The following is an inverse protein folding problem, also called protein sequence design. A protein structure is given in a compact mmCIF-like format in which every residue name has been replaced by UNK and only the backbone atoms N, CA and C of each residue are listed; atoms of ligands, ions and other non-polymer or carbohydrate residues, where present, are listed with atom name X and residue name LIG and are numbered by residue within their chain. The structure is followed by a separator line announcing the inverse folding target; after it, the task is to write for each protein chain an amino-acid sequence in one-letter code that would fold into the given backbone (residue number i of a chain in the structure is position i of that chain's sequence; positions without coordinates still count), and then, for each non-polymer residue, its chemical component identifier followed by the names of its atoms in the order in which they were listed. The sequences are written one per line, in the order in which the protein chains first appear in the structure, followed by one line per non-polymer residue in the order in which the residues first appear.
data_IF_608263153289
#
_entry.id   IF_608263153289
#
_cell.length_a   1.000
_cell.length_b   1.000
_cell.length_c   1.000
_cell.angle_alpha   90.00
_cell.angle_beta   90.00
_cell.angle_gamma   90.00
#
_symmetry.space_group_name_H-M   'P 1'
#
loop_
_entity.id
_entity.type
_entity.pdbx_description
1 polymer ?
#
# COMPACT_ATOMS: atom_id res chain seq x y z
N UNK A 1 -35.66 -6.54 34.09
CA UNK A 1 -34.41 -6.08 32.87
C UNK A 1 -34.34 -6.77 31.69
N UNK A 2 -35.22 -6.28 30.38
CA UNK A 2 -35.20 -7.00 29.32
C UNK A 2 -34.72 -6.86 28.22
N UNK A 3 -33.84 -7.61 27.57
CA UNK A 3 -32.83 -7.89 26.57
C UNK A 3 -33.10 -7.23 25.57
N UNK A 4 -33.45 -6.24 24.80
CA UNK A 4 -34.02 -5.78 23.42
C UNK A 4 -33.62 -6.53 22.05
N UNK A 5 -34.16 -6.14 21.53
CA UNK A 5 -34.02 -7.71 20.17
C UNK A 5 -33.11 -6.85 19.26
N UNK A 6 -32.27 -5.75 19.55
CA UNK A 6 -31.54 -5.10 18.81
C UNK A 6 -30.08 -5.24 18.03
N UNK A 7 -29.54 -6.51 18.49
CA UNK A 7 -28.21 -7.09 18.31
C UNK A 7 -28.32 -8.37 17.13
N UNK A 8 -29.25 -8.91 16.96
CA UNK A 8 -29.54 -9.50 15.49
C UNK A 8 -29.58 -9.52 14.20
N UNK A 9 -30.25 -8.63 14.61
CA UNK A 9 -30.50 -7.50 13.18
C UNK A 9 -29.42 -6.66 12.64
N UNK A 10 -28.56 -6.05 13.48
CA UNK A 10 -26.70 -5.81 12.66
C UNK A 10 -26.38 -6.66 12.39
N UNK A 11 -26.56 -7.87 13.12
CA UNK A 11 -25.44 -9.36 12.86
C UNK A 11 -25.78 -9.61 11.52
N UNK A 12 -27.21 -10.02 11.39
CA UNK A 12 -27.70 -10.50 10.09
C UNK A 12 -27.74 -9.66 8.89
N UNK A 13 -27.48 -8.07 8.92
CA UNK A 13 -27.34 -7.19 7.99
C UNK A 13 -25.97 -7.22 7.68
N UNK A 14 -25.10 -7.47 8.40
CA UNK A 14 -23.37 -7.46 7.82
C UNK A 14 -23.07 -8.10 7.15
N UNK A 15 -23.62 -9.96 7.73
CA UNK A 15 -24.03 -11.23 7.52
C UNK A 15 -24.17 -11.28 5.82
N UNK A 16 -25.31 -10.65 6.09
CA UNK A 16 -26.04 -10.92 4.12
C UNK A 16 -25.52 -9.87 3.34
N UNK A 17 -24.79 -8.62 3.45
CA UNK A 17 -23.72 -7.77 2.62
C UNK A 17 -22.71 -7.93 2.31
N UNK A 18 -21.66 -9.08 3.40
CA UNK A 18 -20.71 -9.85 3.38
C UNK A 18 -20.94 -10.94 2.13
N UNK A 19 -21.64 -11.82 2.21
CA UNK A 19 -22.31 -13.21 1.44
C UNK A 19 -22.68 -12.53 0.07
N UNK A 20 -23.11 -10.96 0.16
CA UNK A 20 -23.95 -10.78 -1.56
C UNK A 20 -22.17 -10.28 -1.73
N UNK A 21 -21.43 -9.86 -1.46
CA UNK A 21 -19.84 -8.92 -1.97
C UNK A 21 -19.03 -10.10 -2.15
N UNK A 22 -19.00 -10.96 -1.55
CA UNK A 22 -18.46 -12.40 -1.46
C UNK A 22 -18.75 -13.00 -3.48
N UNK A 23 -20.36 -12.99 -3.40
CA UNK A 23 -20.21 -13.65 -4.77
C UNK A 23 -20.15 -13.21 -5.86
N UNK A 24 -20.55 -11.70 -5.51
CA UNK A 24 -19.95 -10.90 -6.64
C UNK A 24 -18.12 -11.03 -7.13
N UNK A 25 -17.33 -10.71 -6.23
CA UNK A 25 -16.04 -11.31 -6.41
C UNK A 25 -15.74 -12.41 -6.66
N UNK A 26 -16.58 -13.78 -6.46
CA UNK A 26 -16.13 -15.08 -6.99
C UNK A 26 -16.15 -14.90 -8.47
N UNK A 27 -17.65 -14.53 -8.73
CA UNK A 27 -17.74 -14.96 -10.61
C UNK A 27 -17.12 -13.65 -10.63
N UNK A 28 -16.80 -12.45 -10.56
CA UNK A 28 -15.40 -11.81 -12.12
C UNK A 28 -14.21 -12.84 -11.19
N UNK A 29 -14.12 -13.35 -10.20
CA UNK A 29 -12.31 -13.72 -10.59
C UNK A 29 -12.90 -15.13 -11.31
N UNK A 30 -13.75 -15.91 -11.36
CA UNK A 30 -13.65 -16.80 -11.86
C UNK A 30 -13.62 -16.88 -13.41
N UNK A 31 -14.38 -15.57 -14.26
CA UNK A 31 -14.16 -14.93 -15.17
C UNK A 31 -12.59 -14.42 -15.96
N UNK A 32 -12.26 -14.36 -14.80
CA UNK A 32 -10.54 -14.03 -14.63
C UNK A 32 -9.59 -14.76 -14.81
N UNK A 33 -9.56 -15.90 -14.36
CA UNK A 33 -8.43 -17.03 -14.04
C UNK A 33 -7.84 -17.50 -15.65
N UNK A 34 -9.18 -17.76 -16.68
CA UNK A 34 -8.81 -17.97 -18.25
C UNK A 34 -7.57 -16.90 -18.73
N UNK A 35 -7.01 -15.58 -17.75
CA UNK A 35 -6.14 -14.59 -18.43
C UNK A 35 -5.51 -14.88 -17.85
N UNK A 36 -5.16 -15.15 -16.23
CA UNK A 36 -3.93 -15.56 -15.64
C UNK A 36 -2.62 -16.43 -15.48
N UNK A 37 -2.07 -15.90 -15.86
CA UNK A 37 -0.50 -16.97 -16.09
C UNK A 37 -0.29 -18.04 -15.31
N UNK A 38 -1.45 -18.53 -14.81
CA UNK A 38 -1.11 -19.31 -13.50
C UNK A 38 -2.39 -20.26 -13.83
N UNK A 39 -2.04 -21.67 -13.31
CA UNK A 39 -3.01 -22.28 -13.15
C UNK A 39 -3.63 -22.56 -11.58
N UNK A 40 -4.90 -22.01 -12.02
CA UNK A 40 -5.96 -22.00 -10.74
C UNK A 40 -7.34 -23.12 -11.03
N UNK A 41 -6.95 -24.21 -11.52
CA UNK A 41 -8.04 -25.28 -12.24
C UNK A 41 -8.70 -25.58 -10.56
N UNK A 42 -7.53 -25.78 -9.64
CA UNK A 42 -8.37 -26.43 -8.36
C UNK A 42 -9.05 -25.46 -7.45
N UNK A 43 -9.03 -23.81 -8.08
CA UNK A 43 -9.99 -23.31 -7.78
C UNK A 43 -11.39 -22.97 -8.20
N UNK A 44 -11.37 -23.01 -9.40
CA UNK A 44 -13.06 -23.25 -9.80
C UNK A 44 -13.75 -24.22 -8.96
N UNK A 45 -12.90 -25.47 -8.89
CA UNK A 45 -13.89 -26.41 -7.85
C UNK A 45 -14.12 -26.15 -6.63
N UNK A 46 -13.38 -25.53 -5.91
CA UNK A 46 -13.44 -24.76 -4.66
C UNK A 46 -14.80 -23.31 -4.51
N UNK A 47 -14.61 -22.63 -5.64
CA UNK A 47 -15.50 -21.62 -6.05
C UNK A 47 -17.07 -22.24 -6.07
N UNK A 48 -16.67 -23.40 -7.27
CA UNK A 48 -18.08 -24.42 -7.45
C UNK A 48 -18.55 -24.45 -6.45
N UNK A 49 -17.98 -25.43 -5.86
CA UNK A 49 -18.32 -26.07 -4.23
C UNK A 49 -19.05 -24.55 -3.42
N UNK A 50 -18.29 -23.95 -2.65
CA UNK A 50 -18.55 -23.09 -2.43
C UNK A 50 -19.93 -22.19 -2.84
N UNK A 51 -20.16 -22.05 -3.99
CA UNK A 51 -21.15 -21.42 -4.70
C UNK A 51 -22.63 -22.03 -5.03
N UNK A 52 -22.16 -23.42 -4.73
CA UNK A 52 -23.16 -24.63 -4.62
C UNK A 52 -23.96 -24.74 -2.84
N UNK A 53 -22.82 -24.41 -2.18
CA UNK A 53 -23.31 -24.36 -0.76
C UNK A 53 -24.55 -23.33 -0.41
N UNK A 54 -24.50 -22.34 -1.11
CA UNK A 54 -25.24 -21.17 -0.88
C UNK A 54 -26.94 -21.56 -1.34
N UNK A 55 -27.49 -21.20 -0.98
CA UNK A 55 -28.90 -21.68 -0.41
C UNK A 55 -29.72 -20.62 -1.08
N UNK A 56 -28.90 -19.28 -1.22
CA UNK A 56 -29.61 -18.20 -2.27
C UNK A 56 -29.48 -17.96 -3.70
N UNK A 57 -29.92 -18.85 -4.49
CA UNK A 57 -30.50 -18.34 -5.76
C UNK A 57 -30.63 -17.32 -6.54
N UNK A 58 -31.34 -16.37 -5.63
CA UNK A 58 -31.89 -14.89 -6.03
C UNK A 58 -31.07 -13.97 -6.48
N UNK A 59 -29.89 -13.72 -6.02
CA UNK A 59 -28.76 -12.94 -6.00
C UNK A 59 -27.76 -13.15 -7.30
N UNK A 60 -27.85 -14.20 -8.16
CA UNK A 60 -26.97 -14.02 -9.88
C UNK A 60 -27.79 -12.88 -10.27
N UNK A 61 -28.47 -12.14 -10.49
CA UNK A 61 -29.04 -10.66 -11.33
C UNK A 61 -28.42 -9.64 -11.06
N UNK A 62 -28.56 -9.39 -9.02
CA UNK A 62 -28.07 -8.77 -8.52
C UNK A 62 -25.99 -8.19 -8.70
N UNK A 63 -25.67 -9.67 -8.49
CA UNK A 63 -24.24 -9.51 -8.82
C UNK A 63 -23.81 -9.18 -10.01
N UNK A 64 -24.29 -9.45 -11.37
CA UNK A 64 -24.41 -9.41 -12.65
C UNK A 64 -24.46 -7.78 -13.01
N UNK A 65 -25.97 -7.48 -12.21
CA UNK A 65 -26.04 -5.60 -12.61
C UNK A 65 -24.98 -5.20 -11.70
N UNK A 66 -23.83 -5.45 -10.58
CA UNK A 66 -23.06 -4.81 -10.01
C UNK A 66 -21.73 -4.85 -10.85
N UNK A 67 -21.05 -6.36 -11.38
CA UNK A 67 -20.19 -6.27 -12.44
C UNK A 67 -20.54 -5.23 -13.41
N UNK A 68 -21.38 -4.82 -14.05
CA UNK A 68 -21.75 -4.30 -15.24
C UNK A 68 -21.20 -2.44 -14.58
N UNK A 69 -21.21 -2.37 -13.55
CA UNK A 69 -20.50 -1.03 -12.76
C UNK A 69 -19.10 -0.97 -12.74
N UNK A 70 -18.78 -2.03 -13.11
CA UNK A 70 -16.97 -2.11 -12.93
C UNK A 70 -16.88 -1.40 -14.47
N UNK A 71 -16.07 -0.49 -14.36
CA UNK A 71 -16.28 0.76 -15.31
C UNK A 71 -14.53 0.48 -15.67
N UNK A 72 -13.59 -0.20 -14.88
CA UNK A 72 -12.06 -0.07 -14.89
C UNK A 72 -11.24 -1.26 -14.46
N UNK A 73 -10.24 -1.62 -14.82
CA UNK A 73 -9.31 -2.69 -14.43
C UNK A 73 -8.97 -2.55 -12.87
N UNK A 74 -9.14 -1.63 -12.43
CA UNK A 74 -8.58 -0.95 -11.01
C UNK A 74 -10.28 -1.44 -9.95
N UNK A 75 -11.27 -0.83 -10.39
CA UNK A 75 -12.53 -1.67 -9.80
C UNK A 75 -12.05 -3.08 -9.68
N UNK A 76 -12.12 -3.70 -10.69
CA UNK A 76 -12.55 -5.05 -10.88
C UNK A 76 -11.16 -5.71 -10.04
N UNK A 77 -9.98 -5.40 -9.74
CA UNK A 77 -9.21 -5.99 -8.91
C UNK A 77 -9.07 -5.44 -7.46
N UNK A 78 -9.89 -4.75 -6.96
CA UNK A 78 -10.47 -4.17 -5.34
C UNK A 78 -11.44 -4.94 -5.16
N UNK A 79 -12.34 -5.46 -5.93
CA UNK A 79 -13.53 -6.22 -5.84
C UNK A 79 -12.91 -7.91 -5.50
N UNK A 80 -12.11 -8.10 -6.25
CA UNK A 80 -11.62 -9.36 -6.24
C UNK A 80 -10.68 -9.37 -5.01
N UNK A 81 -10.12 -8.64 -4.86
CA UNK A 81 -8.97 -8.78 -3.28
C UNK A 81 -9.82 -8.37 -2.21
N UNK A 82 -11.33 -7.74 -2.07
CA UNK A 82 -12.01 -7.57 -0.94
C UNK A 82 -13.01 -9.34 -1.10
N UNK A 83 -13.37 -9.66 -1.72
CA UNK A 83 -13.80 -11.06 -2.02
C UNK A 83 -12.87 -11.93 -1.47
N UNK A 84 -11.37 -11.90 -1.85
CA UNK A 84 -10.80 -13.26 -1.53
C UNK A 84 -10.36 -12.82 0.30
N UNK A 85 -10.35 -11.57 0.62
CA UNK A 85 -9.91 -10.97 2.21
C UNK A 85 -11.00 -11.79 2.83
N UNK A 86 -12.52 -11.45 2.98
CA UNK A 86 -13.57 -12.00 3.35
C UNK A 86 -13.90 -13.73 3.39
N UNK A 87 -13.27 -14.09 1.84
CA UNK A 87 -13.02 -15.84 1.81
C UNK A 87 -12.13 -16.48 3.05
N UNK A 88 -11.01 -16.13 3.01
CA UNK A 88 -9.69 -16.21 3.93
C UNK A 88 -10.01 -15.83 5.12
N UNK A 89 -10.80 -14.88 5.55
CA UNK A 89 -11.34 -14.27 6.91
C UNK A 89 -12.10 -15.52 6.92
N UNK A 90 -12.91 -16.10 6.74
CA UNK A 90 -13.99 -17.01 7.20
C UNK A 90 -13.91 -18.12 7.04
N UNK A 91 -13.12 -19.13 6.33
CA UNK A 91 -11.98 -20.32 6.22
C UNK A 91 -11.05 -20.66 7.42
N UNK A 92 -10.89 -19.09 7.85
CA UNK A 92 -9.93 -19.39 9.10
C UNK A 92 -10.88 -19.64 10.36
N UNK A 93 -12.01 -18.83 10.23
CA UNK A 93 -12.90 -18.65 11.55
C UNK A 93 -13.45 -19.94 11.23
N UNK A 94 -13.90 -21.05 10.45
CA UNK A 94 -14.44 -22.28 9.98
C UNK A 94 -13.31 -23.49 10.54
N UNK A 95 -11.91 -22.98 10.04
CA UNK A 95 -11.39 -24.16 10.42
C UNK A 95 -10.85 -24.15 12.26
N UNK A 96 -10.45 -22.34 13.14
CA UNK A 96 -11.07 -22.32 14.36
C UNK A 96 -12.07 -23.32 15.17
N UNK A 97 -13.12 -23.38 13.98
CA UNK A 97 -14.24 -23.90 14.75
C UNK A 97 -14.66 -25.45 14.85
N UNK A 98 -13.82 -25.60 13.40
CA UNK A 98 -13.19 -27.53 12.93
C UNK A 98 -12.82 -27.58 14.16
N UNK A 99 -11.40 -27.30 15.03
CA UNK A 99 -10.63 -27.77 16.04
C UNK A 99 -11.40 -28.03 17.10
N UNK A 100 -12.36 -27.22 17.73
CA UNK A 100 -12.93 -26.72 18.37
C UNK A 100 -14.05 -28.04 18.52
N UNK A 101 -14.66 -28.53 17.33
CA UNK A 101 -15.53 -29.29 16.92
C UNK A 101 -15.00 -30.74 16.65
N UNK A 102 -14.99 -31.62 17.13
CA UNK A 102 -14.23 -32.86 17.49
C UNK A 102 -15.07 -33.74 16.28
N UNK A 103 -15.73 -33.72 15.55
CA UNK A 103 -16.41 -34.41 14.69
C UNK A 103 -16.43 -34.32 12.99
N UNK A 104 -15.50 -33.12 12.36
CA UNK A 104 -15.67 -33.10 10.89
C UNK A 104 -14.95 -33.95 9.85
N UNK A 105 -15.26 -35.30 9.23
CA UNK A 105 -14.23 -36.29 9.04
C UNK A 105 -13.68 -35.70 7.28
N UNK A 106 -13.66 -34.72 7.47
CA UNK A 106 -12.91 -34.26 6.19
C UNK A 106 -11.88 -32.88 5.87
N UNK A 107 -10.44 -33.34 6.82
CA UNK A 107 -9.75 -32.86 6.98
C UNK A 107 -9.06 -31.91 5.91
N UNK A 108 -8.86 -32.77 5.12
CA UNK A 108 -8.28 -32.67 3.90
C UNK A 108 -8.86 -31.64 2.93
N UNK A 109 -10.23 -31.27 2.57
CA UNK A 109 -11.07 -30.40 1.85
C UNK A 109 -10.82 -29.15 2.30
N UNK A 110 -10.55 -29.13 3.76
CA UNK A 110 -10.46 -27.60 4.14
C UNK A 110 -9.33 -26.92 4.17
N UNK A 111 -8.11 -27.88 4.41
CA UNK A 111 -6.86 -27.56 4.12
C UNK A 111 -6.14 -26.86 2.80
N UNK A 112 -6.90 -27.83 1.82
CA UNK A 112 -6.78 -27.39 0.44
C UNK A 112 -7.82 -26.53 0.07
N UNK A 113 -8.22 -25.69 0.59
CA UNK A 113 -9.44 -24.93 0.16
C UNK A 113 -8.49 -23.32 0.94
N UNK A 114 -8.25 -23.69 2.16
CA UNK A 114 -7.54 -22.56 3.16
C UNK A 114 -6.48 -22.31 1.86
N UNK A 115 -5.64 -23.15 1.79
CA UNK A 115 -4.02 -22.90 1.09
C UNK A 115 -4.35 -22.48 -0.35
N UNK A 116 -5.42 -23.34 -1.08
CA UNK A 116 -5.81 -22.47 -2.78
C UNK A 116 -6.07 -21.01 -2.44
N UNK A 117 -6.78 -21.03 -2.05
CA UNK A 117 -7.76 -19.20 -1.37
C UNK A 117 -6.43 -18.49 -1.05
N UNK A 118 -5.47 -18.75 -0.16
CA UNK A 118 -4.65 -18.18 0.45
C UNK A 118 -3.56 -17.76 -0.70
N UNK A 119 -3.85 -18.72 -1.56
CA UNK A 119 -2.38 -18.42 -2.84
C UNK A 119 -2.93 -17.63 -3.94
N UNK A 120 -4.17 -17.83 -4.33
CA UNK A 120 -4.80 -16.65 -5.01
C UNK A 120 -5.20 -15.19 -4.41
N UNK A 121 -5.36 -15.06 -2.77
CA UNK A 121 -5.62 -13.76 -2.57
C UNK A 121 -3.65 -13.12 -2.37
N UNK A 122 -3.07 -13.97 -2.54
CA UNK A 122 -1.13 -13.59 -2.27
C UNK A 122 -1.09 -13.36 -3.87
N UNK A 123 -1.16 -13.87 -4.75
CA UNK A 123 -1.48 -13.37 -6.02
C UNK A 123 -1.69 -11.95 -6.22
N UNK A 124 -2.84 -11.75 -6.13
CA UNK A 124 -4.00 -10.97 -6.07
C UNK A 124 -3.22 -9.41 -5.50
N UNK A 125 -3.14 -9.56 -4.23
CA UNK A 125 -2.64 -8.88 -3.32
C UNK A 125 -0.99 -8.12 -4.27
N UNK A 126 -0.16 -9.17 -4.81
CA UNK A 126 0.71 -9.12 -5.54
C UNK A 126 0.58 -7.61 -6.69
N UNK A 127 -0.17 -8.30 -7.40
CA UNK A 127 -0.75 -7.76 -8.47
C UNK A 127 -0.73 -6.10 -8.14
N UNK A 128 -1.40 -6.11 -7.31
CA UNK A 128 -2.30 -4.61 -6.40
C UNK A 128 -0.57 -3.84 -6.47
N UNK A 129 -0.16 -4.66 -5.50
CA UNK A 129 1.40 -4.13 -4.74
C UNK A 129 1.94 -3.42 -6.09
N UNK A 130 2.27 -4.64 -7.13
CA UNK A 130 3.05 -3.83 -8.35
C UNK A 130 2.00 -2.46 -9.08
N UNK A 131 0.82 -2.86 -8.98
CA UNK A 131 0.55 -1.78 -9.62
C UNK A 131 0.74 0.22 -8.52
N UNK A 132 0.76 -0.04 -7.69
CA UNK A 132 1.48 0.82 -6.52
C UNK A 132 2.67 1.23 -6.84
N UNK A 133 3.57 0.09 -7.02
CA UNK A 133 5.16 0.63 -7.29
C UNK A 133 5.05 1.11 -8.37
N UNK A 134 4.31 0.51 -9.26
CA UNK A 134 4.60 2.03 -10.70
C UNK A 134 3.82 3.22 -10.84
N UNK A 135 3.03 3.57 -9.92
CA UNK A 135 2.77 4.94 -9.22
C UNK A 135 3.98 5.72 -8.81
N UNK A 136 5.14 5.55 -8.59
CA UNK A 136 6.03 5.56 -7.12
C UNK A 136 6.53 6.69 -8.70
N UNK A 137 6.38 7.38 -9.04
CA UNK A 137 6.64 8.77 -10.03
C UNK A 137 6.59 9.81 -9.63
N UNK A 138 7.29 11.23 -9.78
CA UNK A 138 7.25 12.37 -9.39
C UNK A 138 7.46 13.18 -8.61
N UNK A 139 6.25 13.64 -7.26
CA UNK A 139 7.03 13.72 -6.34
C UNK A 139 6.83 13.76 -5.25
N UNK A 140 7.31 13.07 -4.60
CA UNK A 140 7.24 12.78 -3.04
C UNK A 140 7.54 13.21 -1.99
N UNK A 141 6.63 13.72 -1.19
CA UNK A 141 6.86 14.70 0.05
C UNK A 141 6.99 13.81 1.61
N UNK A 142 7.82 14.08 2.38
CA UNK A 142 7.89 13.64 3.55
C UNK A 142 7.25 14.77 4.25
N UNK A 143 6.14 14.35 5.06
CA UNK A 143 5.35 15.26 6.22
C UNK A 143 6.28 14.81 7.55
N UNK A 144 7.41 15.56 7.79
CA UNK A 144 8.34 15.30 8.99
C UNK A 144 7.78 16.01 10.13
N UNK A 145 7.02 15.95 11.40
CA UNK A 145 6.62 16.89 12.45
C UNK A 145 7.89 17.65 12.79
N UNK A 146 8.94 17.37 12.91
CA UNK A 146 10.09 18.39 13.20
C UNK A 146 10.01 19.43 12.51
N UNK A 147 9.72 19.87 10.87
CA UNK A 147 9.80 20.63 9.55
C UNK A 147 8.60 20.99 9.59
N UNK A 148 7.91 21.38 10.18
CA UNK A 148 6.34 22.19 10.14
C UNK A 148 6.14 23.63 10.37
N UNK A 149 6.99 24.12 11.11
CA UNK A 149 7.24 25.40 11.69
C UNK A 149 5.85 25.49 12.28
N UNK A 150 5.45 24.29 13.75
CA UNK A 150 4.22 24.06 14.00
C UNK A 150 2.92 24.10 13.56
N UNK A 151 2.88 23.90 12.46
CA UNK A 151 1.42 24.00 11.20
C UNK A 151 1.02 22.79 11.83
N UNK A 152 0.11 22.23 11.45
CA UNK A 152 -0.98 21.03 10.93
C UNK A 152 -0.22 20.60 9.66
N UNK A 153 0.18 19.28 10.29
CA UNK A 153 0.22 18.30 9.18
C UNK A 153 -0.95 18.06 8.21
N UNK A 154 -1.91 18.05 8.60
CA UNK A 154 -2.96 17.82 7.64
C UNK A 154 -3.41 18.72 6.78
N UNK A 155 -2.92 19.96 7.51
CA UNK A 155 -3.20 21.41 6.11
C UNK A 155 -1.80 21.28 5.24
N UNK A 156 -0.75 21.19 5.79
CA UNK A 156 0.46 20.80 5.01
C UNK A 156 0.07 20.10 3.72
N UNK A 157 -0.41 18.36 4.21
CA UNK A 157 -0.68 17.32 3.41
C UNK A 157 -1.89 17.91 2.40
N UNK A 158 -2.31 18.56 2.82
CA UNK A 158 -3.67 19.23 1.70
C UNK A 158 -3.64 19.94 0.81
N UNK A 159 -2.70 21.26 1.16
CA UNK A 159 -2.07 22.36 0.33
C UNK A 159 -0.84 21.31 -1.01
N UNK A 160 -0.47 20.16 -0.75
CA UNK A 160 0.83 19.50 -1.35
C UNK A 160 -0.01 18.35 -2.15
N UNK A 161 -1.00 18.19 -1.84
CA UNK A 161 -1.84 17.07 -2.56
C UNK A 161 -2.38 18.21 -3.82
N UNK A 162 -3.16 19.49 -3.43
CA UNK A 162 -3.92 20.22 -4.12
C UNK A 162 -3.23 20.66 -5.38
N UNK A 163 -1.56 20.83 -4.82
CA UNK A 163 -0.34 21.55 -5.40
C UNK A 163 0.31 20.18 -6.82
N UNK A 164 -0.21 18.98 -6.74
CA UNK A 164 -0.23 17.48 -7.03
C UNK A 164 0.83 16.51 -6.80
N UNK A 165 0.89 16.80 -5.49
CA UNK A 165 1.81 15.73 -4.81
C UNK A 165 1.10 14.42 -4.90
N UNK A 166 1.75 13.43 -5.23
CA UNK A 166 1.05 11.89 -5.61
C UNK A 166 1.47 10.75 -4.34
N UNK A 167 2.43 11.17 -4.01
CA UNK A 167 3.18 10.50 -2.52
C UNK A 167 3.22 11.17 -1.51
N UNK A 168 2.89 10.60 -0.52
CA UNK A 168 2.70 11.34 1.21
C UNK A 168 3.43 10.37 1.96
N UNK A 169 4.42 10.74 2.30
CA UNK A 169 5.02 10.13 3.59
C UNK A 169 5.03 10.36 5.00
N UNK A 170 4.07 9.64 6.30
CA UNK A 170 4.21 10.17 7.71
C UNK A 170 5.48 9.80 8.07
N UNK A 171 6.21 10.89 9.04
CA UNK A 171 7.31 10.47 9.61
C UNK A 171 7.12 11.53 10.65
N UNK A 172 6.44 11.08 11.97
CA UNK A 172 6.20 11.65 13.22
C UNK A 172 6.97 10.88 14.62
N UNK A 173 8.43 11.30 14.84
CA UNK A 173 9.40 10.79 15.91
C UNK A 173 9.17 11.19 17.49
N UNK A 174 8.19 12.02 17.23
CA UNK A 174 8.01 12.96 18.66
C UNK A 174 6.87 12.92 19.47
N UNK A 175 5.65 11.95 18.52
CA UNK A 175 4.59 11.77 19.12
C UNK A 175 4.35 10.25 19.40
N UNK A 176 3.44 10.20 20.75
CA UNK A 176 2.95 8.88 21.11
C UNK A 176 2.68 8.05 20.08
N UNK A 177 2.67 6.52 20.06
CA UNK A 177 2.12 5.69 18.64
C UNK A 177 0.61 5.99 18.74
N UNK A 178 -0.24 6.16 19.58
CA UNK A 178 -1.45 6.19 19.65
C UNK A 178 -1.54 7.68 19.09
N UNK A 179 -1.05 8.59 18.81
CA UNK A 179 -1.33 9.84 18.01
C UNK A 179 -0.32 9.62 16.55
N UNK A 180 0.27 9.17 16.28
CA UNK A 180 1.03 8.75 15.02
C UNK A 180 -0.33 7.57 14.38
N UNK A 181 -0.96 6.61 14.95
CA UNK A 181 -1.71 6.15 14.44
C UNK A 181 -3.08 6.52 13.70
N UNK A 182 -3.28 7.63 14.84
CA UNK A 182 -4.72 8.48 14.22
C UNK A 182 -4.25 9.18 13.04
N UNK A 183 -2.86 10.21 13.48
CA UNK A 183 -2.57 10.68 11.59
C UNK A 183 -2.49 9.83 10.70
N UNK A 184 -1.65 9.13 10.83
CA UNK A 184 -1.94 7.94 9.55
C UNK A 184 -2.97 7.50 9.37
N UNK A 185 -4.23 7.03 9.87
CA UNK A 185 -5.16 6.85 9.16
C UNK A 185 -5.83 8.08 8.48
N UNK A 186 -5.88 9.07 9.32
CA UNK A 186 -6.29 10.67 8.82
C UNK A 186 -6.04 11.07 6.94
N UNK A 187 -4.35 10.70 7.35
CA UNK A 187 -3.40 10.83 6.03
C UNK A 187 -3.94 10.07 4.64
N UNK A 188 -4.16 8.54 5.34
CA UNK A 188 -4.41 7.33 4.40
C UNK A 188 -6.05 7.94 3.92
N UNK A 189 -7.04 8.18 4.26
CA UNK A 189 -8.08 8.58 4.22
C UNK A 189 -7.92 10.02 3.00
N UNK A 190 -7.16 10.74 3.30
CA UNK A 190 -6.97 11.78 2.59
C UNK A 190 -5.94 11.72 1.39
N UNK A 191 -4.99 11.05 1.19
CA UNK A 191 -4.51 10.14 0.21
C UNK A 191 -5.39 9.35 -0.22
N UNK A 192 -6.02 8.58 -0.57
CA UNK A 192 -6.72 7.99 -0.94
C UNK A 192 -8.16 9.23 -1.60
N UNK A 193 -8.68 10.00 -1.52
CA UNK A 193 -9.01 10.99 -1.82
C UNK A 193 -8.86 11.64 -3.03
N UNK A 194 -7.33 11.73 -3.00
CA UNK A 194 -6.86 12.65 -4.28
C UNK A 194 -5.93 11.68 -5.07
N UNK A 195 -5.80 10.34 -4.90
CA UNK A 195 -5.51 9.38 -5.54
C UNK A 195 -3.98 8.72 -5.88
N UNK A 196 -3.49 9.47 -4.44
CA UNK A 196 -2.03 9.65 -3.81
C UNK A 196 -2.06 8.41 -3.27
N UNK A 197 -0.43 8.04 -3.14
CA UNK A 197 0.15 7.07 -2.20
C UNK A 197 0.40 7.79 -0.87
N UNK A 198 -0.04 6.79 -0.25
CA UNK A 198 0.38 7.09 1.56
C UNK A 198 1.23 6.20 1.89
N UNK A 199 2.33 6.59 2.88
CA UNK A 199 3.24 5.39 3.17
C UNK A 199 3.87 6.28 4.11
N UNK A 200 4.24 4.91 5.29
CA UNK A 200 4.68 5.46 6.73
C UNK A 200 5.65 4.99 7.09
N UNK A 201 6.58 5.64 7.89
CA UNK A 201 8.01 5.92 8.14
C UNK A 201 8.47 4.81 9.17
N UNK A 202 9.28 4.00 8.95
CA UNK A 202 10.03 2.72 10.35
C UNK A 202 8.96 1.92 10.88
N UNK A 203 7.84 2.04 11.06
CA UNK A 203 6.87 1.50 11.69
C UNK A 203 5.47 0.61 10.87
N UNK A 204 6.04 -0.35 10.80
CA UNK A 204 5.13 -1.37 10.57
C UNK A 204 3.87 -1.55 10.98
N UNK A 205 3.75 -1.67 12.45
CA UNK A 205 2.99 -1.72 12.86
C UNK A 205 1.68 -0.54 12.75
N UNK A 206 2.24 0.57 12.59
CA UNK A 206 1.50 1.69 11.84
C UNK A 206 0.84 1.66 10.90
N UNK A 207 1.74 1.21 9.64
CA UNK A 207 1.27 1.11 8.26
C UNK A 207 0.77 0.08 8.44
N UNK A 208 0.49 -1.24 9.13
CA UNK A 208 -0.41 -2.12 9.34
C UNK A 208 -2.16 -1.57 9.61
N UNK A 209 -2.21 -1.05 10.46
CA UNK A 209 -3.26 -0.55 11.22
C UNK A 209 -3.72 0.54 10.60
N UNK A 210 -3.05 1.48 9.55
CA UNK A 210 -3.83 2.77 8.99
C UNK A 210 -3.79 1.89 7.58
N UNK A 211 -3.97 0.38 7.09
CA UNK A 211 -3.84 0.28 5.77
C UNK A 211 -2.69 1.16 4.99
N UNK A 212 -1.68 1.30 5.43
CA UNK A 212 -0.79 2.13 4.56
C UNK A 212 -0.52 1.37 3.16
N UNK A 213 -0.35 2.21 2.25
CA UNK A 213 -0.06 1.81 0.99
C UNK A 213 1.61 1.70 0.76
N UNK A 214 2.17 1.76 1.91
CA UNK A 214 3.36 1.38 1.40
C UNK A 214 4.42 1.43 2.97
N UNK A 215 5.68 1.17 3.26
CA UNK A 215 6.29 1.42 4.34
C UNK A 215 7.73 1.63 4.01
N UNK A 216 8.37 2.54 4.63
CA UNK A 216 9.68 3.02 4.12
C UNK A 216 10.38 3.00 5.85
N UNK A 217 11.85 1.78 5.35
CA UNK A 217 12.65 1.98 6.22
C UNK A 217 14.05 2.26 6.31
N UNK A 218 14.91 2.93 7.00
CA UNK A 218 16.06 3.23 7.24
C UNK A 218 16.82 1.81 7.39
N UNK A 219 18.38 2.19 7.09
CA UNK A 219 19.45 1.26 7.11
C UNK A 219 19.60 0.27 8.50
N UNK A 220 18.66 1.15 9.91
CA UNK A 220 18.78 0.79 11.27
C UNK A 220 17.79 0.36 11.91
N UNK A 221 16.61 0.56 11.05
CA UNK A 221 15.40 -0.39 11.31
C UNK A 221 15.16 -1.52 10.99
N UNK A 222 13.55 -2.01 10.84
CA UNK A 222 13.61 -3.39 10.80
C UNK A 222 14.23 -3.66 9.38
N UNK A 223 14.34 -5.08 9.24
CA UNK A 223 14.79 -5.58 7.95
C UNK A 223 13.33 -6.03 6.85
N UNK A 224 13.98 -5.18 5.59
CA UNK A 224 12.74 -5.51 4.70
C UNK A 224 11.77 -6.99 4.56
N UNK A 225 12.45 -7.72 5.15
CA UNK A 225 12.27 -9.76 5.03
C UNK A 225 11.60 -9.59 6.06
N UNK A 226 11.56 -9.09 7.45
CA UNK A 226 10.84 -9.71 8.96
C UNK A 226 9.53 -8.16 8.34
N UNK A 227 10.17 -7.08 8.02
CA UNK A 227 8.40 -6.38 7.53
C UNK A 227 8.03 -6.45 7.00
N UNK A 228 8.07 -7.48 5.87
CA UNK A 228 7.15 -8.28 4.97
C UNK A 228 6.71 -9.39 5.62
N UNK A 229 7.01 -9.82 6.56
CA UNK A 229 6.18 -11.14 7.19
C UNK A 229 4.96 -10.70 8.37
N UNK A 230 5.03 -8.68 8.69
CA UNK A 230 4.13 -8.51 9.21
C UNK A 230 2.94 -7.32 8.69
N UNK A 231 3.54 -7.17 7.65
CA UNK A 231 2.35 -6.92 6.41
C UNK A 231 1.48 -7.11 5.53
N UNK A 232 0.82 -6.85 5.08
CA UNK A 232 -0.32 -7.69 3.96
C UNK A 232 0.86 -7.59 2.43
N UNK A 233 0.07 -8.45 1.84
CA UNK A 233 0.92 -8.57 0.74
C UNK A 233 0.80 -7.27 -0.20
N UNK A 234 -0.46 -6.53 -0.30
CA UNK A 234 -0.29 -5.28 -1.36
C UNK A 234 0.05 -4.49 -0.83
N UNK A 235 1.23 -4.43 0.42
CA UNK A 235 1.95 -3.23 1.36
C UNK A 235 3.23 -3.16 0.22
N UNK A 236 3.55 -2.02 -0.14
CA UNK A 236 5.30 -1.99 -0.71
C UNK A 236 6.00 -1.42 0.39
N UNK A 237 7.07 -1.81 0.21
CA UNK A 237 8.20 -1.53 1.23
C UNK A 237 9.08 -0.84 0.35
N UNK A 238 9.49 0.50 0.44
CA UNK A 238 10.85 1.15 0.35
C UNK A 238 11.81 0.88 1.40
N UNK A 239 13.25 1.04 0.64
CA UNK A 239 14.69 1.00 1.84
C UNK A 239 15.21 2.62 1.32
N UNK A 240 15.95 3.03 2.78
CA UNK A 240 16.65 4.03 2.31
C UNK A 240 18.25 3.35 2.05
N UNK A 241 18.77 4.01 0.93
CA UNK A 241 20.63 3.70 0.92
C UNK A 241 21.40 4.98 0.92
N UNK A 242 22.41 4.62 1.22
CA UNK A 242 23.38 5.55 1.31
C UNK A 242 24.63 5.61 -0.43
N UNK A 243 24.63 4.12 -1.09
CA UNK A 243 25.21 3.50 -2.02
C UNK A 243 24.87 2.54 -2.80
N UNK A 244 25.40 1.90 -3.68
CA UNK A 244 25.61 1.14 -4.60
C UNK A 244 25.22 0.07 -4.14
N UNK A 245 26.20 -0.45 -2.94
CA UNK A 245 26.35 -1.73 -2.28
C UNK A 245 24.85 -2.18 -0.82
N UNK A 246 24.71 -1.01 -0.63
CA UNK A 246 23.58 -0.59 0.22
C UNK A 246 21.94 -0.77 -0.33
N UNK A 247 21.80 -0.16 -1.59
CA UNK A 247 21.00 -0.36 -2.56
C UNK A 247 20.88 -1.86 -3.01
N UNK A 248 22.01 -2.28 -3.59
CA UNK A 248 22.09 -4.05 -4.14
C UNK A 248 21.15 -5.08 -2.84
N UNK A 249 21.70 -4.79 -1.65
CA UNK A 249 21.09 -5.58 -0.59
C UNK A 249 19.93 -5.40 -0.78
N UNK A 250 19.16 -3.84 -0.26
CA UNK A 250 17.74 -3.68 0.05
C UNK A 250 17.34 -4.30 -1.57
N UNK A 251 17.65 -4.29 -2.51
CA UNK A 251 17.15 -4.91 -3.77
C UNK A 251 17.11 -6.39 -3.21
N UNK A 252 17.86 -7.26 -2.94
CA UNK A 252 18.29 -8.48 -2.80
C UNK A 252 17.01 -9.15 -1.25
N UNK A 253 16.73 -8.20 -0.17
CA UNK A 253 15.76 -8.07 0.63
C UNK A 253 14.48 -7.91 0.02
N UNK A 254 14.39 -7.86 -0.81
CA UNK A 254 12.76 -7.90 -1.14
C UNK A 254 12.48 -6.15 -0.96
N UNK A 255 12.81 -5.10 -1.48
CA UNK A 255 12.55 -3.58 -1.16
C UNK A 255 11.79 -3.80 -2.39
N UNK A 256 10.83 -2.86 -2.92
CA UNK A 256 9.77 -2.45 -4.00
C UNK A 256 10.41 -1.32 -4.38
N UNK A 257 11.32 -0.74 -3.83
CA UNK A 257 11.92 0.96 -4.39
C UNK A 257 13.03 1.20 -3.57
N UNK A 258 13.94 1.76 -4.12
CA UNK A 258 15.25 2.03 -3.76
C UNK A 258 15.47 3.89 -3.43
N UNK A 259 15.58 4.02 -2.47
CA UNK A 259 15.72 5.66 -1.83
C UNK A 259 17.19 5.88 -1.91
N UNK A 260 17.69 6.59 -2.79
CA UNK A 260 19.61 7.01 -2.35
C UNK A 260 19.36 8.47 -2.15
N UNK A 261 20.28 8.63 -1.32
CA UNK A 261 20.55 9.73 -0.86
C UNK A 261 21.40 9.92 0.17
N UNK A 262 22.26 11.25 0.54
CA UNK A 262 21.68 12.23 0.60
C UNK A 262 22.38 12.74 -1.00
N UNK A 263 21.43 13.16 -1.98
CA UNK A 263 21.73 13.91 -3.57
C UNK A 263 22.97 15.04 -3.23
N UNK A 264 22.20 16.10 -2.62
CA UNK A 264 23.31 17.20 -2.32
C UNK A 264 22.65 17.19 -0.82
N UNK A 265 24.07 18.29 0.03
CA UNK A 265 24.34 18.98 0.80
C UNK A 265 22.56 19.47 1.73
N UNK A 266 22.37 18.94 2.82
CA UNK A 266 21.61 18.89 3.16
C UNK A 266 21.89 18.77 5.20
N UNK A 267 20.70 19.71 6.25
CA UNK A 267 20.74 19.66 7.26
C UNK A 267 19.46 18.93 7.94
N UNK A 268 18.81 19.00 6.78
CA UNK A 268 17.25 18.19 7.07
C UNK A 268 17.03 17.10 7.59
N UNK A 269 16.80 16.25 8.67
CA UNK A 269 16.88 15.12 9.18
C UNK A 269 17.91 14.58 9.97
N UNK A 270 18.71 15.21 10.67
CA UNK A 270 20.25 15.21 11.20
C UNK A 270 21.19 14.50 10.29
N UNK A 271 21.06 15.03 9.14
CA UNK A 271 21.81 14.48 7.42
C UNK A 271 23.35 15.53 7.42
N UNK A 272 23.49 16.35 8.61
CA UNK A 272 24.54 17.56 8.43
C UNK A 272 25.63 17.37 7.92
N UNK A 273 26.02 16.15 8.26
CA UNK A 273 27.36 15.59 8.52
C UNK A 273 27.74 14.15 6.95
N UNK A 274 26.60 13.96 6.73
CA UNK A 274 26.57 13.33 5.43
C UNK A 274 27.44 13.41 4.11
N UNK A 275 28.52 12.74 3.91
CA UNK A 275 28.61 12.73 2.45
C UNK A 275 27.74 12.96 1.53
N UNK A 276 27.49 13.66 0.54
CA UNK A 276 26.55 13.69 -0.67
C UNK A 276 26.62 12.93 -1.56
N UNK A 277 25.76 12.00 -2.15
CA UNK A 277 26.41 10.47 -3.12
C UNK A 277 26.24 11.69 -4.42
N UNK A 278 25.43 12.74 -4.55
CA UNK A 278 25.75 13.34 -5.95
C UNK A 278 24.54 12.66 -7.17
N UNK A 279 24.24 13.68 -8.46
CA UNK A 279 24.44 12.68 -9.34
C UNK A 279 24.63 11.51 -9.87
N UNK A 280 25.73 11.24 -9.73
CA UNK A 280 26.45 10.43 -10.42
C UNK A 280 25.76 8.75 -10.10
N UNK A 281 25.57 8.63 -8.57
CA UNK A 281 25.28 7.66 -8.34
C UNK A 281 23.79 6.72 -8.60
N UNK A 282 23.00 7.90 -9.09
CA UNK A 282 21.43 7.94 -9.14
C UNK A 282 22.08 7.12 -10.50
N UNK A 283 22.49 7.59 -11.80
CA UNK A 283 22.91 7.35 -13.42
C UNK A 283 23.31 5.70 -13.06
N UNK A 284 24.18 5.33 -11.61
CA UNK A 284 24.97 4.32 -11.70
C UNK A 284 23.74 2.98 -11.35
N UNK A 285 23.03 3.65 -10.45
CA UNK A 285 22.24 2.57 -9.67
C UNK A 285 20.88 2.74 -10.89
N UNK A 286 20.38 3.39 -11.50
CA UNK A 286 19.94 3.32 -12.68
C UNK A 286 19.93 1.97 -13.61
N UNK A 287 21.71 2.35 -14.25
CA UNK A 287 21.95 0.97 -14.95
C UNK A 287 22.31 -0.64 -14.55
N UNK A 288 22.00 -0.58 -13.04
CA UNK A 288 21.94 -1.64 -12.12
C UNK A 288 20.09 -2.22 -11.87
N UNK A 289 19.07 -1.45 -11.58
CA UNK A 289 17.92 -2.07 -11.09
C UNK A 289 16.89 -1.48 -11.89
N UNK A 290 15.71 -2.36 -12.42
CA UNK A 290 14.28 -1.76 -12.75
C UNK A 290 13.78 -1.50 -11.59
N UNK A 291 14.12 -1.39 -10.45
CA UNK A 291 13.20 -0.76 -9.33
C UNK A 291 13.14 0.71 -9.53
N UNK A 292 11.59 1.24 -9.08
CA UNK A 292 11.79 2.57 -8.98
C UNK A 292 13.19 3.22 -7.88
N UNK A 293 13.22 4.07 -8.08
CA UNK A 293 14.61 4.95 -7.44
C UNK A 293 14.14 6.53 -7.31
N UNK A 294 13.84 6.43 -5.67
CA UNK A 294 13.23 7.81 -4.70
C UNK A 294 14.71 8.51 -4.71
N UNK A 295 15.29 9.71 -5.18
CA UNK A 295 16.24 10.55 -4.63
C UNK A 295 15.99 11.56 -3.76
N UNK A 296 16.58 11.23 -3.04
CA UNK A 296 16.57 12.02 -1.76
C UNK A 296 17.91 13.33 -1.37
N UNK A 297 17.56 14.53 -0.85
CA UNK A 297 18.23 15.24 0.16
C UNK A 297 18.51 16.32 -0.59
N UNK A 298 18.88 17.46 -0.06
CA UNK A 298 18.83 18.93 -0.42
C UNK A 298 18.65 19.23 -1.53
N UNK A 299 17.06 18.76 -2.00
CA UNK A 299 16.57 19.29 -3.55
C UNK A 299 15.56 19.72 -3.36
N UNK A 300 15.18 20.89 -4.42
CA UNK A 300 14.61 21.80 -4.45
C UNK A 300 14.06 22.26 -5.73
N UNK A 301 12.94 22.81 -6.33
CA UNK A 301 12.74 24.00 -7.70
C UNK A 301 13.70 24.29 -8.71
N UNK A 302 15.23 24.80 -7.73
CA UNK A 302 16.38 25.07 -8.86
C UNK A 302 16.67 23.85 -9.39
N UNK A 303 17.38 22.45 -8.75
CA UNK A 303 18.14 21.29 -8.85
C UNK A 303 17.69 20.02 -9.22
N UNK A 304 15.76 20.18 -9.17
CA UNK A 304 15.24 19.03 -9.18
C UNK A 304 15.61 18.37 -10.58
N UNK A 305 15.37 19.41 -11.44
CA UNK A 305 15.98 18.99 -12.99
C UNK A 305 17.14 17.68 -13.06
N UNK A 306 18.19 18.47 -12.52
CA UNK A 306 18.92 17.49 -12.81
C UNK A 306 18.77 16.33 -12.12
N UNK A 307 18.11 15.35 -11.03
CA UNK A 307 18.08 14.71 -10.19
C UNK A 307 16.90 13.69 -11.12
N UNK A 308 15.96 14.49 -11.99
CA UNK A 308 15.48 13.76 -12.58
C UNK A 308 16.30 12.94 -13.88
N UNK A 309 16.81 13.71 -14.57
CA UNK A 309 17.77 13.92 -15.94
C UNK A 309 18.73 12.65 -15.70
N UNK A 310 18.95 12.25 -13.82
CA UNK A 310 20.13 11.14 -13.70
C UNK A 310 19.27 9.79 -13.70
N UNK A 311 17.93 9.41 -14.02
CA UNK A 311 17.53 8.56 -13.94
C UNK A 311 16.73 8.15 -12.63
N UNK A 312 16.06 9.33 -11.94
CA UNK A 312 15.33 8.79 -10.92
C UNK A 312 13.96 8.93 -11.13
N UNK A 313 13.28 7.93 -10.84
CA UNK A 313 11.45 7.89 -10.97
C UNK A 313 10.85 9.06 -10.29
N UNK A 314 11.25 9.35 -8.86
CA UNK A 314 10.65 9.61 -7.68
C UNK A 314 11.81 10.75 -6.99
N UNK A 315 11.26 11.97 -7.12
CA UNK A 315 12.14 13.39 -6.18
C UNK A 315 11.33 13.67 -4.94
N UNK A 316 12.11 13.26 -3.93
CA UNK A 316 11.25 13.16 -2.51
C UNK A 316 12.03 14.46 -1.90
N UNK A 317 11.38 15.10 -1.28
CA UNK A 317 11.70 16.62 -0.45
C UNK A 317 11.29 16.93 1.01
N UNK A 318 11.42 17.88 2.25
CA UNK A 318 10.83 17.93 3.06
C UNK A 318 10.15 19.28 3.26
N UNK A 319 11.72 20.11 3.53
CA UNK A 319 11.99 21.55 4.14
C UNK A 319 11.56 22.10 3.42
N UNK A 320 11.68 21.71 1.75
CA UNK A 320 11.94 22.66 0.25
C UNK A 320 10.21 22.72 0.52
N UNK A 321 9.18 22.18 1.31
CA UNK A 321 8.24 22.12 0.85
C UNK A 321 7.12 22.41 2.44
N UNK A 322 7.47 21.59 3.26
CA UNK A 322 7.22 21.83 4.40
C UNK A 322 7.43 22.83 5.10
N UNK A 323 8.50 23.59 5.00
CA UNK A 323 8.96 25.12 5.54
C UNK A 323 8.64 25.75 4.78
N UNK A 324 7.88 25.77 3.65
CA UNK A 324 7.67 27.20 2.42
C UNK A 324 6.32 27.80 2.90
N UNK A 325 6.39 28.76 2.65
CA UNK A 325 4.96 29.60 3.41
C UNK A 325 3.80 29.58 2.89
N UNK A 326 4.16 29.18 1.33
CA UNK A 326 3.15 27.91 0.51
C UNK A 326 3.15 27.07 0.12
N UNK A 327 3.03 25.73 0.63
CA UNK A 327 3.56 24.30 0.29
C UNK A 327 2.87 23.91 -1.09
N UNK A 328 1.41 24.84 -1.27
CA UNK A 328 0.64 24.53 -2.65
C UNK A 328 1.86 25.03 -4.00
N UNK A 329 1.75 26.17 -3.52
CA UNK A 329 2.59 26.83 -4.68
C UNK A 329 4.52 26.40 -4.97
N UNK A 330 4.79 26.00 -3.93
CA UNK A 330 6.22 25.58 -3.74
C UNK A 330 5.99 23.92 -4.43
N UNK A 331 5.26 22.89 -4.68
CA UNK A 331 4.50 21.87 -4.95
C UNK A 331 4.44 21.88 -5.99
N UNK A 332 3.90 22.84 -6.69
CA UNK A 332 3.28 23.42 -8.02
C UNK A 332 4.72 23.94 -9.02
N UNK A 333 5.79 24.92 -8.28
CA UNK A 333 6.85 25.04 -8.59
C UNK A 333 8.05 23.93 -9.29
N UNK A 334 7.78 22.96 -8.00
CA UNK A 334 9.11 22.04 -8.19
C UNK A 334 8.41 20.86 -9.74
N UNK A 335 7.14 20.51 -9.58
CA UNK A 335 6.53 19.59 -10.14
C UNK A 335 6.86 20.39 -11.59
N UNK A 336 6.49 21.72 -11.64
CA UNK A 336 6.80 22.05 -12.74
C UNK A 336 8.46 22.10 -13.58
N UNK A 337 9.55 22.64 -12.91
CA UNK A 337 10.54 22.11 -12.86
C UNK A 337 11.18 20.48 -13.15
N UNK A 338 10.41 19.97 -12.66
CA UNK A 338 10.42 17.90 -12.81
C UNK A 338 10.15 18.02 -14.46
N UNK A 339 9.44 18.66 -14.68
CA UNK A 339 8.79 18.65 -16.58
C UNK A 339 9.39 19.66 -17.77
N UNK A 340 10.85 19.47 -18.24
CA UNK A 340 10.70 19.86 -19.23
C UNK A 340 11.12 19.21 -20.75
#
# INVERSE_FOLDING_TARGET
MSYGPHKSEVLISSTFQSAVFLKEGLFVFAEFIPVMDRDFSDLNTILDTLLEADITKSDTESARNQLSKIKSEDSMYEVIFQAFNVLRSNLKILDEVRIAAIDIQNNDWFSKAFITIDQAYSYIATLKREKSIRKIKGLYVILDSEFTKERNLIDIANQTLSGGTRILQLRNKNSDKSEVLDQAIRLKEICESAEALFVVNDDPDIALLSKAHGLHLGQTDLGVNFARQMLEHETFIGRSNNNLEEASESENMGADYLAIGTVFPTSTMGKSNRIATGLNTIRELRDQTELPIVAIGGINAENVKSVVDSGADSVCVVSAITLATDPEFETQKIIKNMVI
#
